data_IF_068131770642
#
_entry.id   IF_068131770642
#
_cell.length_a   1.000
_cell.length_b   1.000
_cell.length_c   1.000
_cell.angle_alpha   90.00
_cell.angle_beta   90.00
_cell.angle_gamma   90.00
#
_symmetry.space_group_name_H-M   'P 1'
#
loop_
_entity.id
_entity.type
_entity.pdbx_description
1 polymer ?
#
# COMPACT_ATOMS: atom_id res chain seq x y z
N UNK A 1 24.26 -39.64 -54.47
CA UNK A 1 24.16 -39.69 -53.16
C UNK A 1 23.04 -38.74 -53.04
N UNK A 2 22.34 -38.62 -52.49
CA UNK A 2 21.70 -36.91 -52.58
C UNK A 2 21.46 -36.32 -50.94
N UNK A 3 21.58 -34.95 -51.47
CA UNK A 3 21.97 -34.37 -50.01
C UNK A 3 20.32 -34.34 -48.96
N UNK A 4 20.25 -34.85 -47.79
CA UNK A 4 19.33 -34.58 -46.96
C UNK A 4 19.54 -33.01 -46.92
N UNK A 5 17.94 -31.85 -47.06
CA UNK A 5 17.56 -30.77 -46.13
C UNK A 5 17.36 -31.17 -45.11
N UNK A 6 17.90 -30.89 -43.91
CA UNK A 6 17.00 -30.38 -42.32
C UNK A 6 16.56 -29.70 -42.41
N UNK A 7 15.11 -29.64 -42.25
CA UNK A 7 14.27 -28.38 -41.85
C UNK A 7 14.70 -28.40 -40.59
N UNK A 8 14.61 -26.74 -40.77
CA UNK A 8 15.19 -26.49 -39.17
C UNK A 8 13.67 -26.18 -38.71
N UNK A 9 13.12 -26.98 -37.75
CA UNK A 9 11.42 -26.56 -37.34
C UNK A 9 12.14 -25.69 -36.09
N UNK A 10 11.20 -24.52 -36.93
CA UNK A 10 11.13 -23.21 -35.93
C UNK A 10 10.15 -23.62 -34.44
N UNK A 11 11.04 -22.87 -33.91
CA UNK A 11 10.87 -22.90 -31.84
C UNK A 11 9.31 -22.20 -32.08
N UNK A 12 8.02 -22.54 -31.94
CA UNK A 12 7.27 -20.90 -31.67
C UNK A 12 7.86 -20.27 -30.61
N UNK A 13 7.44 -19.17 -31.24
CA UNK A 13 7.93 -18.28 -30.42
C UNK A 13 6.93 -17.85 -29.56
N UNK A 14 7.50 -17.34 -27.85
CA UNK A 14 6.85 -17.55 -27.22
C UNK A 14 6.07 -16.53 -26.97
N UNK A 15 4.84 -16.56 -26.41
CA UNK A 15 3.69 -15.79 -26.62
C UNK A 15 4.30 -14.77 -25.48
N UNK A 16 4.30 -13.14 -25.76
CA UNK A 16 4.74 -12.07 -24.35
C UNK A 16 3.93 -11.48 -24.49
N UNK A 17 3.13 -11.27 -23.53
CA UNK A 17 2.16 -10.10 -23.37
C UNK A 17 2.12 -9.20 -21.52
N UNK A 18 1.82 -8.18 -21.72
CA UNK A 18 2.01 -7.18 -20.69
C UNK A 18 0.81 -7.54 -19.62
N UNK A 19 1.26 -8.35 -18.32
CA UNK A 19 0.45 -8.49 -17.26
C UNK A 19 -0.06 -6.80 -16.97
N UNK A 20 -1.45 -6.84 -16.44
CA UNK A 20 -2.58 -5.42 -16.20
C UNK A 20 -3.17 -6.49 -14.83
N UNK A 21 -3.58 -4.77 -14.09
CA UNK A 21 -3.95 -5.31 -13.15
C UNK A 21 -5.54 -5.65 -14.18
N UNK A 22 -6.18 -6.32 -13.73
CA UNK A 22 -8.15 -6.45 -13.95
C UNK A 22 -8.98 -6.12 -13.09
N UNK A 23 -8.55 -6.04 -11.83
CA UNK A 23 -9.25 -5.31 -10.67
C UNK A 23 -8.39 -4.06 -9.92
N UNK A 24 -8.33 -2.99 -9.83
CA UNK A 24 -7.63 -2.09 -9.38
C UNK A 24 -7.86 -2.34 -7.26
N UNK A 25 -8.89 -2.19 -7.11
CA UNK A 25 -9.77 -2.34 -5.85
C UNK A 25 -9.72 -3.69 -5.50
N UNK A 26 -9.66 -4.73 -5.73
CA UNK A 26 -9.47 -6.21 -5.82
C UNK A 26 -7.76 -6.46 -5.08
N UNK A 27 -7.41 -5.62 -6.08
CA UNK A 27 -5.44 -5.54 -5.73
C UNK A 27 -5.03 -5.07 -4.58
N UNK A 28 -5.60 -3.89 -4.16
CA UNK A 28 -5.45 -2.76 -3.04
C UNK A 28 -5.64 -3.56 -2.00
N UNK A 29 -6.87 -4.60 -1.79
CA UNK A 29 -7.82 -5.25 -0.83
C UNK A 29 -6.63 -6.57 -0.39
N UNK A 30 -6.06 -6.94 -1.39
CA UNK A 30 -5.35 -8.59 -1.39
C UNK A 30 -4.12 -8.16 -0.80
N UNK A 31 -3.51 -6.92 -1.46
CA UNK A 31 -2.15 -6.30 -0.58
C UNK A 31 -2.24 -5.90 0.58
N UNK A 32 -3.43 -4.67 0.99
CA UNK A 32 -3.45 -4.79 2.34
C UNK A 32 -3.76 -5.95 3.07
N UNK A 33 -4.45 -7.00 2.90
CA UNK A 33 -4.82 -8.28 3.97
C UNK A 33 -3.11 -9.15 3.68
N UNK A 34 -2.61 -9.13 2.67
CA UNK A 34 -0.81 -9.65 2.26
C UNK A 34 -0.47 -8.97 3.76
N UNK A 35 -0.13 -7.49 3.70
CA UNK A 35 0.84 -7.24 5.19
C UNK A 35 0.53 -7.15 6.44
N UNK A 36 1.73 -8.03 6.79
CA UNK A 36 1.33 -8.37 8.42
C UNK A 36 2.47 -8.39 9.77
N UNK A 37 3.24 -7.11 8.95
CA UNK A 37 4.55 -6.51 9.68
C UNK A 37 4.23 -5.24 10.58
N UNK A 38 3.68 -5.02 11.57
CA UNK A 38 3.06 -3.34 12.38
C UNK A 38 4.30 -2.44 11.69
N UNK A 39 5.69 -2.98 11.57
CA UNK A 39 6.31 -1.59 10.98
C UNK A 39 6.03 -0.78 9.96
N UNK A 40 5.21 -1.76 8.72
CA UNK A 40 4.43 -1.00 7.88
C UNK A 40 3.30 -0.09 7.96
N UNK A 41 2.30 -0.59 8.80
CA UNK A 41 1.51 0.49 9.79
C UNK A 41 1.89 1.53 10.22
N UNK A 42 3.30 1.83 11.01
CA UNK A 42 3.41 2.40 11.27
C UNK A 42 4.52 3.49 9.99
N UNK A 43 5.29 3.12 9.22
CA UNK A 43 5.71 3.49 8.28
C UNK A 43 4.65 4.41 7.29
N UNK A 44 3.35 3.95 7.21
CA UNK A 44 2.37 4.80 6.22
C UNK A 44 2.25 5.99 7.38
N UNK A 45 1.93 5.78 8.73
CA UNK A 45 0.98 7.00 9.26
C UNK A 45 2.58 8.05 9.24
N UNK A 46 3.90 8.22 9.29
CA UNK A 46 4.85 8.56 9.69
C UNK A 46 4.45 9.06 8.41
N UNK A 47 4.62 8.49 6.95
CA UNK A 47 4.90 8.98 5.69
C UNK A 47 3.24 10.00 5.45
N UNK A 48 2.26 9.18 6.12
CA UNK A 48 1.22 10.58 6.48
C UNK A 48 1.35 11.89 6.83
N UNK A 49 2.09 12.04 8.31
CA UNK A 49 2.22 12.69 9.03
C UNK A 49 3.49 13.60 8.42
N UNK A 50 4.06 13.68 7.47
CA UNK A 50 5.49 14.19 6.57
C UNK A 50 4.50 15.01 5.29
N UNK A 51 3.42 14.11 4.81
CA UNK A 51 2.68 14.95 3.31
C UNK A 51 2.11 15.87 4.39
N UNK A 52 1.24 15.75 5.47
CA UNK A 52 0.81 16.81 6.48
C UNK A 52 1.73 17.86 6.62
N UNK A 53 3.04 18.18 6.26
CA UNK A 53 3.88 18.88 6.78
C UNK A 53 3.74 18.84 8.32
N UNK A 54 4.25 17.87 8.80
CA UNK A 54 5.01 17.57 10.05
C UNK A 54 5.98 18.29 10.89
N UNK A 55 6.17 18.65 11.62
CA UNK A 55 7.64 18.64 12.15
C UNK A 55 8.65 17.96 13.16
N UNK A 56 7.22 17.49 13.55
CA UNK A 56 7.18 16.25 14.96
C UNK A 56 6.70 15.58 14.89
N UNK A 57 6.91 14.07 14.68
CA UNK A 57 6.36 12.80 15.10
C UNK A 57 6.44 11.72 16.38
N UNK A 58 5.19 11.50 17.23
CA UNK A 58 6.10 10.76 18.72
C UNK A 58 5.13 9.71 18.28
N UNK A 59 5.97 8.50 18.85
CA UNK A 59 5.52 7.24 18.64
C UNK A 59 5.37 6.75 19.56
N UNK A 60 4.38 6.31 20.44
CA UNK A 60 3.96 6.08 22.07
C UNK A 60 3.69 4.65 21.51
N UNK A 61 4.11 3.70 22.75
CA UNK A 61 3.86 2.45 23.27
C UNK A 61 3.05 2.40 24.18
N UNK A 62 1.89 2.05 24.66
CA UNK A 62 0.90 2.49 25.43
C UNK A 62 0.33 0.61 25.95
N UNK A 63 -0.31 0.63 27.19
CA UNK A 63 -1.12 -0.47 27.41
C UNK A 63 -2.31 0.39 27.87
N UNK A 64 -3.67 -0.50 27.66
CA UNK A 64 -5.23 0.40 27.99
C UNK A 64 -5.87 -1.05 27.81
N UNK A 65 -6.50 -1.14 28.74
CA UNK A 65 -7.23 -2.56 29.29
C UNK A 65 -6.69 -3.89 29.05
N UNK A 66 -5.44 -3.79 29.04
CA UNK A 66 -4.69 -5.33 29.02
C UNK A 66 -4.06 -5.45 27.83
N UNK A 67 -4.58 -4.54 26.93
CA UNK A 67 -4.20 -4.53 25.43
C UNK A 67 -2.91 -3.47 25.00
N UNK A 68 -1.47 -3.91 24.47
CA UNK A 68 -1.23 -3.10 24.18
C UNK A 68 -1.23 -1.84 22.47
N UNK A 69 -0.61 -1.10 22.26
CA UNK A 69 -1.29 -0.31 21.61
C UNK A 69 -0.20 0.80 21.33
N UNK A 70 0.13 0.97 19.68
CA UNK A 70 1.18 2.63 19.30
C UNK A 70 -0.08 3.76 19.21
N UNK A 71 0.73 4.90 19.75
CA UNK A 71 -0.29 5.89 19.36
C UNK A 71 0.89 6.84 18.11
N UNK A 72 0.48 6.98 17.34
CA UNK A 72 0.81 8.13 16.00
C UNK A 72 0.59 9.58 16.35
N UNK A 73 1.27 10.37 16.55
CA UNK A 73 1.16 11.84 17.27
C UNK A 73 1.70 12.68 15.95
N UNK A 74 1.50 14.00 15.31
CA UNK A 74 2.05 14.45 14.76
C UNK A 74 1.46 15.93 14.69
N UNK A 75 2.13 17.30 15.16
CA UNK A 75 1.91 18.85 14.25
C UNK A 75 2.08 19.14 13.07
N UNK A 76 1.13 18.42 12.29
CA UNK A 76 0.66 18.67 10.89
C UNK A 76 -0.83 19.05 10.57
N UNK A 77 -0.62 19.42 9.39
CA UNK A 77 -2.33 20.53 9.06
C UNK A 77 -3.51 19.70 9.42
N UNK A 78 -3.07 18.48 9.84
CA UNK A 78 -4.44 17.80 9.67
C UNK A 78 -4.98 16.92 8.92
N UNK A 79 -6.72 16.38 8.99
CA UNK A 79 -7.34 16.27 7.73
C UNK A 79 -8.22 17.29 7.25
N UNK A 80 -8.50 17.33 5.94
CA UNK A 80 -9.00 18.33 5.40
C UNK A 80 -10.60 18.51 6.25
N UNK A 81 -11.10 19.65 6.32
CA UNK A 81 -12.44 19.84 6.24
C UNK A 81 -13.62 19.56 5.27
N UNK A 82 -15.15 19.52 6.27
CA UNK A 82 -16.06 19.29 5.13
C UNK A 82 -16.76 20.81 5.49
N UNK A 83 -17.43 20.91 4.41
CA UNK A 83 -18.46 22.11 4.47
C UNK A 83 -19.01 22.60 5.94
N UNK A 84 -19.10 21.71 6.68
CA UNK A 84 -19.73 21.67 8.29
C UNK A 84 -18.36 22.36 9.04
N UNK A 85 -16.85 22.71 8.72
CA UNK A 85 -15.77 22.63 9.31
C UNK A 85 -15.06 21.23 10.43
N UNK A 86 -16.13 20.06 10.00
CA UNK A 86 -15.82 18.96 10.80
C UNK A 86 -14.50 18.66 9.81
N UNK A 87 -13.67 17.24 10.12
CA UNK A 87 -12.58 16.70 9.75
C UNK A 87 -13.53 15.57 8.66
N UNK A 88 -12.93 15.88 7.53
CA UNK A 88 -13.49 14.90 6.07
C UNK A 88 -13.28 13.45 6.53
N UNK A 89 -13.78 12.79 7.42
CA UNK A 89 -13.35 11.54 6.73
C UNK A 89 -12.98 10.46 6.05
N UNK A 90 -13.69 11.01 4.74
CA UNK A 90 -13.72 9.90 3.63
C UNK A 90 -11.67 10.40 3.42
N UNK A 91 -11.24 10.85 3.77
CA UNK A 91 -9.83 10.91 3.54
C UNK A 91 -9.05 10.15 4.73
N UNK A 92 -9.55 9.73 5.56
CA UNK A 92 -9.11 8.98 6.86
C UNK A 92 -9.11 7.31 6.34
N UNK A 93 -7.93 6.97 6.33
CA UNK A 93 -7.61 5.83 5.91
C UNK A 93 -8.69 4.71 6.85
N UNK A 94 -9.22 3.92 6.70
CA UNK A 94 -9.88 2.36 7.16
C UNK A 94 -9.50 1.61 7.40
N UNK A 95 -8.67 1.39 6.43
CA UNK A 95 -7.88 -0.07 5.95
C UNK A 95 -6.09 0.72 6.29
N UNK A 96 -5.35 -0.25 7.26
CA UNK A 96 -4.15 -0.01 7.17
C UNK A 96 -3.58 -1.32 7.52
N UNK A 97 -2.42 -1.42 6.47
CA UNK A 97 -1.84 -2.88 6.61
C UNK A 97 -1.08 -3.23 8.02
#
# INVERSE_FOLDING_TARGET
>A
MPLVKSGKKSVPAKSSGRLRIGDDWNAITIIALSQNNPLKAIAEFVENSIDAGARHVTIIRGKADGQTFLKIVDDGHGIPKDEGGLPNFKYVATHIC
#
